data_IF_510915609034
#
_entry.id   IF_510915609034
#
_cell.length_a   1.000
_cell.length_b   1.000
_cell.length_c   1.000
_cell.angle_alpha   90.00
_cell.angle_beta   90.00
_cell.angle_gamma   90.00
#
_symmetry.space_group_name_H-M   'P 1'
#
loop_
_entity.id
_entity.type
_entity.pdbx_description
1 polymer ?
#
# COMPACT_ATOMS: atom_id res chain seq x y z
N UNK A 1 0.13 4.58 -7.65
CA UNK A 1 1.57 4.16 -8.39
C UNK A 1 1.06 3.50 -9.68
N UNK A 2 2.18 3.71 -10.42
CA UNK A 2 2.02 2.81 -11.66
C UNK A 2 3.44 2.68 -12.67
N UNK A 3 2.88 1.04 -12.26
CA UNK A 3 3.94 0.40 -12.79
C UNK A 3 3.65 -0.92 -13.68
N UNK A 4 4.34 -1.12 -14.67
CA UNK A 4 4.03 -2.23 -15.56
C UNK A 4 3.75 -3.75 -15.14
N UNK A 5 2.99 -4.84 -15.57
CA UNK A 5 3.23 -6.40 -15.28
C UNK A 5 4.08 -6.65 -14.64
N UNK A 6 5.44 -6.75 -15.65
CA UNK A 6 6.74 -6.80 -15.29
C UNK A 6 7.25 -6.60 -14.30
N UNK A 7 7.37 -4.95 -14.09
CA UNK A 7 7.69 -4.31 -12.91
C UNK A 7 6.80 -5.09 -11.26
N UNK A 8 5.61 -4.93 -11.72
CA UNK A 8 5.05 -5.69 -10.04
C UNK A 8 5.31 -7.27 -9.57
N UNK A 9 5.65 -7.74 -11.05
CA UNK A 9 5.89 -9.38 -10.46
C UNK A 9 7.36 -9.39 -9.92
N UNK A 10 8.71 -8.59 -10.53
CA UNK A 10 10.16 -8.10 -10.12
C UNK A 10 9.89 -7.83 -8.89
N UNK A 11 8.87 -6.52 -8.35
CA UNK A 11 8.59 -6.08 -6.86
C UNK A 11 8.30 -7.22 -5.95
N UNK A 12 7.33 -8.14 -6.77
CA UNK A 12 6.91 -9.03 -5.50
C UNK A 12 7.77 -9.68 -5.74
N UNK A 13 8.41 -10.31 -6.05
CA UNK A 13 10.05 -11.53 -5.23
C UNK A 13 10.79 -10.76 -4.78
N UNK A 14 11.14 -9.40 -4.30
CA UNK A 14 11.90 -8.89 -3.25
C UNK A 14 11.42 -9.35 -1.65
N UNK A 15 12.15 -9.59 -1.21
CA UNK A 15 11.89 -10.03 0.24
C UNK A 15 11.53 -8.23 0.75
N UNK A 16 10.41 -8.51 1.68
CA UNK A 16 9.72 -7.59 2.65
C UNK A 16 10.31 -6.94 3.82
N UNK A 17 11.31 -7.92 3.94
CA UNK A 17 11.86 -7.66 5.14
C UNK A 17 12.51 -6.15 5.18
N UNK A 18 12.27 -5.53 6.39
CA UNK A 18 12.60 -4.33 7.00
C UNK A 18 11.96 -2.91 6.18
N UNK A 19 11.78 -3.27 5.23
CA UNK A 19 11.43 -2.07 3.91
C UNK A 19 9.19 -2.68 3.98
N UNK A 20 9.02 -1.32 4.65
CA UNK A 20 7.19 -1.27 4.85
C UNK A 20 6.85 -1.21 2.93
N UNK A 21 7.54 -0.34 2.45
CA UNK A 21 6.68 -0.21 1.02
C UNK A 21 6.47 -1.27 0.48
N UNK A 22 7.36 -2.43 0.41
CA UNK A 22 7.45 -3.74 -0.25
C UNK A 22 6.25 -4.20 0.15
N UNK A 23 6.23 -4.41 2.03
CA UNK A 23 4.60 -4.90 2.39
C UNK A 23 3.38 -4.38 2.19
N UNK A 24 3.46 -2.90 1.89
CA UNK A 24 2.07 -1.38 1.22
C UNK A 24 2.13 -2.31 0.01
N UNK A 25 3.04 -2.53 -1.02
CA UNK A 25 2.98 -2.70 -2.52
C UNK A 25 1.80 -4.42 -2.42
N UNK A 26 2.65 -5.45 -1.60
CA UNK A 26 2.24 -6.50 -2.23
C UNK A 26 1.00 -6.31 -1.92
N UNK A 27 0.51 -6.79 -0.49
CA UNK A 27 -0.65 -6.20 -0.02
C UNK A 27 -2.27 -5.21 -0.64
N UNK A 28 -1.62 -3.78 -1.77
CA UNK A 28 -2.04 -3.42 -2.49
C UNK A 28 -2.65 -4.10 -3.80
N UNK A 29 -1.55 -4.85 -4.49
CA UNK A 29 -1.64 -5.75 -5.80
C UNK A 29 -2.77 -6.16 -5.37
N UNK A 30 -2.40 -7.14 -4.15
CA UNK A 30 -3.42 -7.98 -3.85
C UNK A 30 -4.79 -7.86 -4.11
N UNK A 31 -4.96 -6.23 -3.31
CA UNK A 31 -6.27 -6.23 -2.76
C UNK A 31 -6.63 -5.38 -4.46
N UNK A 32 -6.29 -5.19 -5.44
CA UNK A 32 -6.41 -4.55 -6.46
C UNK A 32 -7.23 -5.69 -7.11
N UNK A 33 -6.04 -7.23 -7.08
CA UNK A 33 -6.96 -8.22 -8.04
C UNK A 33 -8.28 -8.64 -7.45
N UNK A 34 -8.30 -8.88 -6.33
CA UNK A 34 -9.22 -9.43 -5.51
C UNK A 34 -10.69 -8.41 -5.90
N UNK A 35 -10.43 -7.35 -5.93
CA UNK A 35 -11.38 -6.27 -6.55
C UNK A 35 -11.96 -6.25 -7.96
N UNK A 36 -10.98 -7.34 -8.68
CA UNK A 36 -11.22 -6.91 -10.26
C UNK A 36 -12.05 -8.40 -10.23
N UNK A 37 -11.79 -9.72 -9.47
CA UNK A 37 -11.86 -10.56 -9.83
C UNK A 37 -13.63 -11.28 -8.89
N UNK A 38 -13.63 -10.32 -7.79
CA UNK A 38 -15.36 -10.13 -7.58
C UNK A 38 -15.92 -8.92 -7.38
N UNK A 39 -17.23 -8.79 -7.11
CA UNK A 39 -17.91 -7.62 -7.27
C UNK A 39 -17.48 -6.60 -6.01
N UNK A 40 -17.00 -5.68 -6.49
CA UNK A 40 -16.39 -4.83 -5.63
C UNK A 40 -16.79 -4.43 -4.61
N UNK A 41 -16.58 -4.36 -3.50
CA UNK A 41 -16.94 -4.16 -1.92
C UNK A 41 -17.05 -2.45 -1.92
N UNK A 42 -17.95 -1.87 -1.40
CA UNK A 42 -17.25 0.18 -1.53
C UNK A 42 -16.50 0.39 -0.71
N UNK A 43 -16.48 -0.54 0.68
CA UNK A 43 -15.63 -0.37 1.70
C UNK A 43 -14.27 -0.61 1.31
N UNK A 44 -13.87 -1.35 0.60
CA UNK A 44 -12.28 -1.26 0.18
C UNK A 44 -11.44 -0.14 -0.82
N UNK A 45 -12.68 0.21 -1.77
CA UNK A 45 -12.21 1.46 -2.62
C UNK A 45 -11.40 2.52 -2.05
N UNK A 46 -11.78 2.86 -0.86
CA UNK A 46 -11.47 4.18 -0.50
C UNK A 46 -9.79 3.54 0.19
N UNK A 47 -9.67 2.73 0.31
CA UNK A 47 -8.54 2.30 1.40
C UNK A 47 -7.63 1.79 -0.19
N UNK A 48 -8.20 1.04 -0.91
CA UNK A 48 -6.89 1.40 -2.15
C UNK A 48 -6.82 2.58 -2.81
N UNK A 49 -7.57 3.93 -2.88
CA UNK A 49 -7.08 4.98 -3.48
C UNK A 49 -6.05 5.64 -2.07
N UNK A 50 -6.37 5.70 -0.90
CA UNK A 50 -5.29 6.07 0.12
C UNK A 50 -3.83 5.25 -0.43
N UNK A 51 -4.17 4.12 0.09
CA UNK A 51 -3.14 3.33 -0.74
C UNK A 51 -2.18 3.57 -1.65
N UNK A 52 -2.74 3.75 -3.13
CA UNK A 52 -2.38 4.11 -3.62
C UNK A 52 -1.67 5.61 -3.64
N UNK A 53 -1.85 6.38 -2.81
CA UNK A 53 -1.52 7.86 -2.57
C UNK A 53 -0.32 8.14 -1.60
N UNK A 54 -0.49 6.47 -0.63
CA UNK A 54 0.87 6.39 0.25
C UNK A 54 1.78 6.22 -0.97
N UNK A 55 1.92 5.17 -1.80
CA UNK A 55 2.85 4.36 -2.65
C UNK A 55 3.01 5.94 -3.94
N UNK A 56 2.20 6.48 -4.14
CA UNK A 56 2.61 7.79 -4.97
C UNK A 56 3.18 9.17 -4.48
N UNK A 57 3.35 9.42 -2.76
CA UNK A 57 3.99 10.08 -2.52
C UNK A 57 5.55 10.06 -2.36
N UNK A 58 6.10 10.15 -3.72
CA UNK A 58 7.53 10.39 -3.42
C UNK A 58 7.92 11.45 -3.63
N UNK A 59 9.60 11.67 -2.97
CA UNK A 59 9.86 10.89 -2.20
C UNK A 59 9.96 9.98 -0.97
N UNK A 60 8.72 10.42 -0.32
CA UNK A 60 8.43 10.42 1.45
C UNK A 60 8.32 9.22 1.76
N UNK A 61 7.89 7.89 0.83
CA UNK A 61 6.81 6.74 1.40
C UNK A 61 6.79 5.77 0.21
N UNK A 62 7.05 6.68 -0.73
CA UNK A 62 7.25 5.84 -2.63
C UNK A 62 8.22 5.88 -3.22
N UNK A 63 8.46 5.71 -4.49
CA UNK A 63 7.87 3.93 -4.95
C UNK A 63 8.25 3.21 -3.89
N UNK A 64 7.94 1.57 -4.28
CA UNK A 64 8.69 0.12 -3.50
C UNK A 64 10.24 0.20 -3.51
N UNK A 65 10.53 0.07 -2.44
CA UNK A 65 12.17 0.26 -2.08
C UNK A 65 12.51 1.71 -1.95
N UNK A 66 11.77 2.86 -0.82
CA UNK A 66 12.24 3.59 -0.41
C UNK A 66 12.38 3.71 0.76
N UNK A 67 12.85 2.23 1.42
CA UNK A 67 13.42 2.19 2.54
C UNK A 67 12.80 2.30 3.94
N UNK A 68 11.23 2.55 4.29
CA UNK A 68 10.40 2.88 4.97
C UNK A 68 10.35 2.03 5.90
N UNK A 69 11.27 2.36 7.19
CA UNK A 69 10.73 1.32 8.17
C UNK A 69 9.85 1.32 9.00
N UNK A 70 9.42 -0.07 9.92
CA UNK A 70 8.19 -0.48 10.61
C UNK A 70 8.12 0.77 11.49
N UNK A 71 9.11 0.89 12.35
CA UNK A 71 9.40 1.84 13.41
C UNK A 71 9.14 3.66 12.91
N UNK A 72 9.07 3.68 11.59
CA UNK A 72 9.26 5.20 11.40
C UNK A 72 7.48 5.93 11.28
N UNK A 73 7.59 7.16 11.28
CA UNK A 73 6.05 8.11 11.68
C UNK A 73 5.54 7.79 10.18
N UNK A 74 6.32 8.00 8.84
CA UNK A 74 5.96 7.35 7.70
C UNK A 74 5.16 6.08 7.67
N UNK A 75 4.89 5.26 8.53
CA UNK A 75 4.18 4.03 8.32
C UNK A 75 3.22 4.04 9.49
N UNK A 76 3.48 4.31 10.86
CA UNK A 76 2.92 4.26 12.22
C UNK A 76 1.70 5.59 12.09
N UNK A 77 2.33 6.81 11.71
CA UNK A 77 1.72 7.73 11.55
C UNK A 77 0.67 8.56 10.62
N UNK A 78 -0.22 9.13 11.33
CA UNK A 78 -0.97 10.03 9.75
C UNK A 78 -0.12 11.28 9.61
N UNK A 79 0.58 11.52 8.60
CA UNK A 79 1.58 12.39 7.78
C UNK A 79 0.70 13.26 7.12
N UNK A 80 1.47 14.56 6.49
CA UNK A 80 0.79 15.54 5.54
C UNK A 80 2.07 15.49 4.76
N UNK A 81 2.09 15.59 3.19
CA UNK A 81 2.78 15.96 2.45
C UNK A 81 1.96 17.41 1.50
N UNK A 82 2.79 18.30 1.72
CA UNK A 82 2.23 20.02 1.51
C UNK A 82 1.04 19.94 2.47
N UNK A 83 -0.47 20.28 1.50
CA UNK A 83 -1.66 19.93 1.89
C UNK A 83 -2.30 18.96 1.84
N UNK A 84 -1.50 17.94 1.69
CA UNK A 84 -2.69 16.62 1.52
C UNK A 84 -1.80 15.57 2.74
N UNK A 85 -3.29 15.50 3.37
CA UNK A 85 -3.23 14.43 4.64
C UNK A 85 -2.77 12.83 4.25
N UNK A 86 -2.03 11.99 4.72
CA UNK A 86 -1.76 10.98 4.38
C UNK A 86 -1.75 9.78 5.26
N UNK A 87 -2.73 9.08 5.13
CA UNK A 87 -2.95 8.08 6.22
C UNK A 87 -1.79 7.18 6.42
N UNK A 88 -1.95 6.52 7.99
CA UNK A 88 -0.91 5.96 8.33
C UNK A 88 -0.69 4.80 7.40
N UNK A 89 0.65 4.16 7.21
CA UNK A 89 0.59 2.97 6.38
C UNK A 89 0.43 1.84 6.48
N UNK A 90 0.58 1.85 8.58
CA UNK A 90 0.10 0.48 8.86
C UNK A 90 -1.22 0.36 8.93
N UNK A 91 -1.92 1.29 9.13
CA UNK A 91 -3.68 1.29 9.46
C UNK A 91 -4.14 0.65 7.79
N UNK A 92 -3.52 1.25 6.96
CA UNK A 92 -3.92 0.98 5.39
C UNK A 92 -3.69 -0.28 4.69
N UNK A 93 -2.44 -0.88 5.31
CA UNK A 93 -2.21 -2.44 5.23
C UNK A 93 -2.58 -3.45 5.95
N UNK A 94 -3.36 -2.71 7.54
CA UNK A 94 -4.42 -3.82 8.00
C UNK A 94 -5.45 -3.86 7.54
N UNK A 95 -5.76 -2.88 6.83
CA UNK A 95 -7.56 -2.55 6.33
C UNK A 95 -7.13 -4.09 5.04
N UNK A 96 -6.30 -3.73 4.05
CA UNK A 96 -6.03 -3.96 2.71
C UNK A 96 -6.04 -6.04 3.17
N UNK A 97 -5.15 -6.38 4.15
CA UNK A 97 -4.88 -7.43 4.84
C UNK A 97 -5.77 -8.06 5.39
N UNK A 98 -6.99 -7.57 5.72
CA UNK A 98 -8.03 -8.23 6.35
C UNK A 98 -9.11 -8.23 4.94
N UNK A 99 -9.32 -7.51 4.10
CA UNK A 99 -9.80 -7.65 2.86
C UNK A 99 -9.01 -8.45 2.31
N UNK A 100 -7.60 -8.97 1.57
CA UNK A 100 -7.35 -9.84 1.04
C UNK A 100 -7.70 -11.42 1.81
N UNK A 101 -7.80 -11.25 3.12
CA UNK A 101 -7.77 -12.54 4.02
C UNK A 101 -9.63 -13.05 4.15
N UNK A 102 -10.52 -11.90 3.46
CA UNK A 102 -11.74 -12.06 3.54
C UNK A 102 -12.26 -11.82 5.12
N UNK A 103 -11.85 -11.28 5.59
CA UNK A 103 -12.56 -10.82 7.12
C UNK A 103 -13.03 -9.10 7.35
N UNK A 104 -13.32 -8.62 5.96
CA UNK A 104 -13.90 -7.43 5.49
C UNK A 104 -15.11 -7.51 4.51
#
# INVERSE_FOLDING_TARGET
MKVTKEQAIAIMQIPVKGNKTYTMFDTLVAAKLNVAAKCPSCQIKNTITDANQWMGAVPYFGPAGSGVKASSPMWQDRTQVGRCPITSGEYLYKKLDAYNNGQL
#
